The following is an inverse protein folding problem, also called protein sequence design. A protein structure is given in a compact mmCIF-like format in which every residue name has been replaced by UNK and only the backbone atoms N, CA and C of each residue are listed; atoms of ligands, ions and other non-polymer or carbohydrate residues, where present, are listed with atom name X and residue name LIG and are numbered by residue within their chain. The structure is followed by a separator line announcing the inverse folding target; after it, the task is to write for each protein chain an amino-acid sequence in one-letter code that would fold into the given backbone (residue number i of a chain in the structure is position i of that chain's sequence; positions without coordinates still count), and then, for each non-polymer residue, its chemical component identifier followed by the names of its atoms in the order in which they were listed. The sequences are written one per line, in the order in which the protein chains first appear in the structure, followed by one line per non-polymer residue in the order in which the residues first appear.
data_IF_881646238499
#
_entry.id   IF_881646238499
#
_cell.length_a   1.000
_cell.length_b   1.000
_cell.length_c   1.000
_cell.angle_alpha   90.00
_cell.angle_beta   90.00
_cell.angle_gamma   90.00
#
_symmetry.space_group_name_H-M   'P 1'
#
loop_
_entity.id
_entity.type
_entity.pdbx_description
1 polymer ?
#
# COMPACT_ATOMS: atom_id res chain seq x y z
N UNK A 1 -2.45 -11.09 -48.99
CA UNK A 1 -3.64 -11.72 -49.29
C UNK A 1 -4.61 -11.32 -48.80
N UNK A 2 -5.68 -10.86 -49.76
CA UNK A 2 -7.28 -11.10 -48.63
C UNK A 2 -7.81 -12.00 -49.70
N UNK A 3 -8.71 -13.22 -49.06
CA UNK A 3 -9.52 -14.44 -49.45
C UNK A 3 -10.93 -13.61 -50.30
N UNK A 4 -11.02 -14.37 -51.45
CA UNK A 4 -12.39 -14.17 -52.06
C UNK A 4 -13.28 -14.47 -51.73
N UNK A 5 -14.40 -14.57 -52.04
CA UNK A 5 -15.51 -15.36 -52.00
C UNK A 5 -15.90 -16.46 -52.65
N UNK A 6 -15.47 -16.52 -53.93
CA UNK A 6 -15.21 -17.73 -54.96
C UNK A 6 -14.32 -18.90 -53.95
N UNK A 7 -13.13 -18.69 -53.34
CA UNK A 7 -12.08 -19.07 -52.47
C UNK A 7 -12.85 -19.89 -51.29
N UNK A 8 -13.50 -18.75 -50.90
CA UNK A 8 -14.75 -19.58 -49.39
C UNK A 8 -15.88 -20.28 -50.06
N UNK A 9 -16.13 -20.39 -51.31
CA UNK A 9 -16.96 -20.92 -51.52
C UNK A 9 -16.86 -22.58 -51.98
N UNK A 10 -15.21 -22.93 -52.47
CA UNK A 10 -14.58 -23.65 -52.69
C UNK A 10 -14.26 -24.37 -51.59
N UNK A 11 -13.79 -23.30 -50.62
CA UNK A 11 -13.46 -24.47 -49.09
C UNK A 11 -14.72 -24.55 -48.16
N UNK A 12 -15.41 -24.34 -48.90
CA UNK A 12 -16.59 -24.62 -47.98
C UNK A 12 -17.65 -25.76 -48.64
N UNK A 13 -17.02 -25.93 -49.76
CA UNK A 13 -16.90 -26.95 -50.67
C UNK A 13 -16.27 -28.52 -50.79
N UNK A 14 -15.10 -28.48 -50.83
CA UNK A 14 -14.19 -29.03 -49.93
C UNK A 14 -14.11 -29.78 -48.82
N UNK A 15 -15.02 -29.25 -47.97
CA UNK A 15 -14.86 -29.09 -46.30
C UNK A 15 -16.52 -29.95 -46.00
N UNK A 16 -17.33 -30.46 -47.42
CA UNK A 16 -18.78 -30.91 -47.39
C UNK A 16 -19.93 -30.02 -46.88
N UNK A 17 -19.48 -28.62 -46.05
CA UNK A 17 -20.03 -28.16 -45.81
C UNK A 17 -21.24 -27.25 -46.81
N UNK A 18 -22.87 -27.30 -46.62
CA UNK A 18 -23.34 -26.70 -47.37
C UNK A 18 -23.99 -25.19 -46.91
N UNK A 19 -23.70 -24.17 -48.39
CA UNK A 19 -23.60 -23.06 -48.09
C UNK A 19 -24.79 -22.10 -47.32
N UNK A 20 -26.13 -23.03 -47.61
CA UNK A 20 -27.58 -22.58 -47.08
C UNK A 20 -27.41 -22.60 -45.80
N UNK A 21 -26.63 -23.64 -45.34
CA UNK A 21 -26.65 -23.70 -43.36
C UNK A 21 -26.01 -22.70 -42.87
N UNK A 22 -25.11 -21.67 -43.30
CA UNK A 22 -24.45 -20.77 -42.66
C UNK A 22 -24.73 -19.53 -43.38
N UNK A 23 -24.58 -18.38 -42.40
CA UNK A 23 -25.00 -17.08 -42.54
C UNK A 23 -24.25 -16.77 -43.57
N UNK A 24 -24.47 -15.81 -44.49
CA UNK A 24 -23.65 -15.18 -45.52
C UNK A 24 -23.02 -14.01 -44.52
N UNK A 25 -22.26 -13.88 -44.08
CA UNK A 25 -21.36 -12.95 -43.29
C UNK A 25 -20.05 -14.44 -43.20
N UNK A 26 -18.82 -14.17 -43.46
CA UNK A 26 -17.55 -14.81 -43.11
C UNK A 26 -16.51 -13.82 -42.67
N UNK A 27 -15.82 -14.27 -41.46
CA UNK A 27 -14.42 -13.31 -41.08
C UNK A 27 -13.56 -14.54 -40.92
N UNK A 28 -12.39 -13.47 -42.12
CA UNK A 28 -11.14 -14.43 -42.36
C UNK A 28 -10.33 -13.77 -41.42
N UNK A 29 -9.82 -14.39 -40.18
CA UNK A 29 -9.12 -14.26 -39.26
C UNK A 29 -7.28 -14.22 -40.42
N UNK A 30 -6.60 -13.16 -39.93
CA UNK A 30 -5.16 -13.30 -40.52
C UNK A 30 -4.38 -12.99 -39.30
N UNK A 31 -3.35 -13.47 -39.45
CA UNK A 31 -2.18 -13.52 -37.98
C UNK A 31 -0.84 -12.81 -38.96
N UNK A 32 -1.23 -11.59 -39.50
CA UNK A 32 -0.06 -10.49 -39.82
C UNK A 32 1.01 -10.44 -38.73
N UNK A 33 1.28 -10.50 -37.82
CA UNK A 33 2.25 -10.40 -36.91
C UNK A 33 3.11 -9.84 -37.28
N UNK A 34 3.85 -10.34 -38.46
CA UNK A 34 5.26 -10.20 -38.52
C UNK A 34 5.38 -8.84 -39.83
N UNK A 35 4.11 -8.77 -40.08
CA UNK A 35 4.18 -7.74 -41.38
C UNK A 35 4.13 -6.73 -41.33
N UNK A 36 3.43 -6.26 -39.91
CA UNK A 36 2.94 -4.78 -40.08
C UNK A 36 3.88 -3.88 -39.05
N UNK A 37 3.83 -2.64 -39.63
CA UNK A 37 4.65 -1.65 -39.40
C UNK A 37 4.87 -1.14 -37.80
N UNK A 38 4.00 -1.50 -36.85
CA UNK A 38 4.17 -1.14 -35.39
C UNK A 38 4.16 -2.50 -34.26
N UNK A 39 5.42 -3.85 -35.26
CA UNK A 39 5.50 -4.69 -34.26
C UNK A 39 5.90 -4.31 -33.22
N UNK A 40 6.88 -3.55 -32.52
CA UNK A 40 7.31 -3.34 -31.01
C UNK A 40 6.26 -2.59 -30.37
N UNK A 41 5.09 -1.89 -30.56
CA UNK A 41 4.39 -1.34 -30.08
C UNK A 41 3.16 -2.22 -29.82
N UNK A 42 2.98 -3.67 -30.56
CA UNK A 42 1.67 -4.57 -30.01
C UNK A 42 2.90 -5.66 -29.35
N UNK A 43 4.00 -5.59 -29.27
CA UNK A 43 4.83 -6.31 -28.10
C UNK A 43 4.12 -5.60 -26.83
N UNK A 44 4.13 -4.92 -26.74
CA UNK A 44 4.27 -4.12 -25.22
C UNK A 44 3.08 -4.45 -24.61
N UNK A 45 1.56 -4.90 -25.16
CA UNK A 45 0.21 -5.38 -24.64
C UNK A 45 0.57 -6.38 -23.67
N UNK A 46 -0.30 -6.18 -22.68
CA UNK A 46 0.13 -7.16 -21.36
C UNK A 46 -1.39 -7.90 -21.17
N UNK A 47 -1.17 -9.17 -20.87
CA UNK A 47 -2.45 -9.88 -19.93
C UNK A 47 -2.62 -9.68 -18.88
N UNK A 48 -3.29 -9.10 -17.76
CA UNK A 48 -3.56 -9.03 -16.48
C UNK A 48 -4.76 -9.37 -16.12
N UNK A 49 -4.63 -9.75 -14.93
CA UNK A 49 -6.15 -10.19 -14.18
C UNK A 49 -6.72 -9.20 -12.96
N UNK A 50 -7.37 -9.19 -12.75
CA UNK A 50 -7.96 -8.01 -11.82
C UNK A 50 -9.04 -7.96 -11.13
N UNK A 51 -9.09 -7.87 -9.83
CA UNK A 51 -10.16 -8.00 -9.14
C UNK A 51 -11.25 -6.79 -8.76
N UNK A 52 -12.42 -7.36 -8.76
CA UNK A 52 -13.58 -6.32 -8.61
C UNK A 52 -13.07 -5.00 -7.86
N UNK A 53 -11.92 -4.80 -7.14
CA UNK A 53 -11.42 -3.33 -6.51
C UNK A 53 -10.97 -2.84 -7.29
N UNK A 54 -9.82 -3.22 -8.26
CA UNK A 54 -8.80 -3.08 -9.29
C UNK A 54 -9.89 -2.24 -10.29
N UNK A 55 -10.72 -3.27 -10.59
CA UNK A 55 -11.88 -3.23 -12.01
C UNK A 55 -12.77 -1.73 -11.86
N UNK A 56 -13.02 -1.51 -10.45
CA UNK A 56 -13.87 -0.88 -10.13
C UNK A 56 -12.84 0.93 -10.07
N UNK A 57 -11.95 0.73 -9.76
CA UNK A 57 -10.60 2.05 -9.42
C UNK A 57 -10.34 2.43 -11.11
N UNK A 58 -10.67 1.35 -12.09
CA UNK A 58 -10.16 2.02 -13.42
C UNK A 58 -11.49 2.66 -13.99
N UNK A 59 -12.73 1.83 -13.73
CA UNK A 59 -13.62 2.48 -14.79
C UNK A 59 -14.02 3.91 -13.77
N UNK A 60 -13.81 4.21 -12.34
CA UNK A 60 -14.00 5.24 -11.97
C UNK A 60 -12.83 6.11 -12.01
N UNK A 61 -11.50 5.95 -13.10
CA UNK A 61 -10.61 6.85 -13.60
C UNK A 61 -9.59 6.91 -12.42
N UNK A 62 -9.87 6.47 -11.48
CA UNK A 62 -8.56 6.17 -10.37
C UNK A 62 -7.09 5.61 -10.50
N UNK A 63 -6.44 6.47 -10.47
CA UNK A 63 -4.70 6.09 -10.71
C UNK A 63 -3.92 4.80 -9.83
N UNK A 64 -3.63 4.00 -10.53
CA UNK A 64 -2.68 2.89 -10.40
C UNK A 64 -1.43 2.88 -10.73
N UNK A 65 -0.72 2.25 -9.33
CA UNK A 65 0.53 2.55 -9.76
C UNK A 65 1.77 1.49 -9.61
N UNK A 66 2.62 1.17 -10.56
CA UNK A 66 3.66 0.21 -10.41
C UNK A 66 5.02 0.30 -9.80
N UNK A 67 5.00 -0.31 -8.33
CA UNK A 67 6.07 0.26 -7.58
C UNK A 67 7.37 -0.67 -7.17
N UNK A 68 8.41 -0.51 -7.73
CA UNK A 68 9.51 -1.34 -7.08
C UNK A 68 10.98 -0.96 -6.70
N UNK A 69 11.15 -1.79 -5.73
CA UNK A 69 12.30 -1.49 -4.80
C UNK A 69 13.17 -2.73 -5.75
N UNK A 70 14.68 -1.74 -5.48
CA UNK A 70 15.87 -2.66 -5.47
C UNK A 70 15.70 -4.09 -5.27
N UNK A 71 16.00 -4.82 -6.45
CA UNK A 71 15.88 -6.72 -6.07
C UNK A 71 14.89 -6.92 -5.60
N UNK A 72 14.00 -6.13 -5.36
CA UNK A 72 12.81 -6.70 -5.18
C UNK A 72 11.58 -6.86 -6.60
N UNK A 73 10.53 -7.78 -5.93
CA UNK A 73 9.29 -8.02 -6.40
C UNK A 73 8.49 -6.47 -7.18
N UNK A 74 7.86 -6.72 -8.11
CA UNK A 74 6.68 -5.78 -8.56
C UNK A 74 5.53 -5.36 -7.64
N UNK A 75 5.31 -4.18 -7.03
CA UNK A 75 3.67 -4.25 -6.70
C UNK A 75 3.02 -3.34 -7.23
N UNK A 76 1.69 -3.46 -7.65
CA UNK A 76 0.47 -2.78 -7.75
C UNK A 76 -0.05 -2.05 -6.93
N UNK A 77 0.15 -0.79 -6.80
CA UNK A 77 -1.11 0.35 -5.75
C UNK A 77 -1.99 0.91 -6.33
N UNK A 78 -3.09 0.76 -5.96
CA UNK A 78 -4.46 1.81 -5.35
C UNK A 78 -3.67 2.59 -4.63
N UNK A 79 -4.70 3.42 -4.64
CA UNK A 79 -5.19 4.78 -3.42
C UNK A 79 -4.86 4.36 -2.21
N UNK A 80 -5.46 2.75 -1.55
CA UNK A 80 -5.68 2.31 -0.82
C UNK A 80 -4.94 0.65 -0.65
N UNK A 81 -5.07 0.26 -0.87
CA UNK A 81 -4.65 -1.20 -1.15
C UNK A 81 -2.86 -1.62 -2.25
N UNK A 82 -2.24 -2.53 -1.55
CA UNK A 82 -0.91 -2.94 -2.16
C UNK A 82 -1.65 -4.23 -2.74
N UNK A 83 -1.13 -4.61 -4.20
CA UNK A 83 -1.03 -6.03 -4.64
C UNK A 83 0.22 -6.42 -5.19
N UNK A 84 0.78 -8.14 -5.17
CA UNK A 84 2.06 -8.65 -5.35
C UNK A 84 1.52 -8.93 -7.12
N UNK A 85 2.32 -8.52 -7.79
CA UNK A 85 2.20 -8.95 -9.55
C UNK A 85 3.04 -10.14 -9.82
N UNK A 86 2.99 -11.32 -10.34
CA UNK A 86 3.37 -12.77 -10.58
C UNK A 86 2.70 -12.93 -11.95
N UNK A 87 3.90 -12.95 -13.21
CA UNK A 87 3.54 -13.89 -14.35
C UNK A 87 3.50 -15.05 -14.19
N UNK A 88 2.22 -16.00 -14.66
CA UNK A 88 1.93 -16.57 -14.78
C UNK A 88 1.81 -17.59 -16.10
N UNK A 89 1.79 -18.63 -16.44
CA UNK A 89 2.08 -19.74 -18.00
C UNK A 89 0.65 -20.23 -18.41
N UNK A 90 0.08 -19.67 -19.31
CA UNK A 90 -1.17 -20.49 -19.56
C UNK A 90 -0.86 -21.79 -20.52
N UNK A 91 -1.69 -22.91 -20.19
CA UNK A 91 -1.17 -24.25 -21.02
C UNK A 91 -1.87 -23.77 -22.61
N UNK A 92 -2.90 -22.96 -22.62
CA UNK A 92 -3.67 -22.58 -23.92
C UNK A 92 -3.42 -21.24 -24.04
N UNK A 93 -3.18 -20.94 -25.40
CA UNK A 93 -3.15 -19.80 -25.88
C UNK A 93 -4.92 -18.79 -25.96
N UNK A 94 -4.29 -17.40 -25.61
CA UNK A 94 -5.57 -16.48 -26.05
C UNK A 94 -5.03 -15.63 -26.98
N UNK A 95 -5.91 -15.30 -27.85
CA UNK A 95 -6.70 -14.72 -28.93
C UNK A 95 -6.89 -13.54 -28.79
N UNK A 96 -5.96 -12.07 -28.69
CA UNK A 96 -6.67 -10.62 -28.75
C UNK A 96 -7.28 -10.61 -30.48
N UNK A 97 -8.61 -10.44 -30.80
CA UNK A 97 -8.75 -9.70 -31.96
C UNK A 97 -9.88 -8.84 -31.71
N UNK A 98 -8.79 -7.68 -31.84
CA UNK A 98 -10.14 -6.41 -31.78
C UNK A 98 -11.21 -6.48 -33.06
N UNK A 99 -12.61 -6.04 -32.65
CA UNK A 99 -13.59 -5.97 -33.93
C UNK A 99 -14.43 -7.28 -34.06
N UNK A 100 -13.59 -8.57 -33.61
CA UNK A 100 -14.34 -9.91 -34.06
C UNK A 100 -15.46 -9.75 -33.73
N UNK A 101 -16.89 -9.83 -34.98
CA UNK A 101 -18.23 -9.70 -34.46
C UNK A 101 -18.28 -11.33 -33.85
N UNK A 102 -18.83 -11.69 -32.56
CA UNK A 102 -19.42 -13.44 -32.32
C UNK A 102 -21.20 -13.31 -32.53
N UNK A 103 -21.15 -14.37 -32.73
CA UNK A 103 -22.78 -14.97 -33.10
C UNK A 103 -24.04 -14.20 -32.91
N UNK A 104 -24.21 -13.63 -31.61
CA UNK A 104 -25.46 -12.85 -31.29
C UNK A 104 -25.28 -11.02 -32.08
N UNK A 105 -23.82 -10.95 -32.34
CA UNK A 105 -23.84 -9.39 -33.41
C UNK A 105 -24.06 -10.03 -35.20
N UNK A 106 -23.23 -11.21 -35.28
CA UNK A 106 -23.87 -11.49 -36.60
C UNK A 106 -25.41 -11.76 -36.96
N UNK A 107 -26.11 -11.94 -36.25
CA UNK A 107 -27.13 -12.41 -36.35
C UNK A 107 -28.20 -11.34 -36.45
N UNK A 108 -27.87 -9.82 -35.68
CA UNK A 108 -28.70 -8.68 -35.98
C UNK A 108 -27.98 -8.20 -37.34
N UNK A 109 -26.73 -8.52 -37.97
CA UNK A 109 -26.99 -8.03 -40.00
C UNK A 109 -28.02 -8.70 -40.49
N UNK A 110 -28.58 -7.97 -40.99
CA UNK A 110 -29.64 -7.85 -41.91
C UNK A 110 -28.74 -9.62 -43.11
N UNK A 111 -30.15 -10.63 -43.33
CA UNK A 111 -29.15 -11.19 -44.15
C UNK A 111 -29.05 -10.58 -46.05
N UNK A 112 -27.61 -10.78 -46.16
CA UNK A 112 -27.89 -10.28 -47.19
C UNK A 112 -27.86 -11.37 -48.39
N UNK A 113 -28.03 -10.95 -49.67
CA UNK A 113 -28.22 -11.91 -50.76
C UNK A 113 -27.26 -12.57 -51.28
N UNK A 114 -25.83 -11.71 -51.11
CA UNK A 114 -24.16 -12.04 -51.61
C UNK A 114 -23.56 -12.66 -50.06
N UNK A 115 -22.29 -13.21 -49.96
CA UNK A 115 -21.76 -13.64 -48.96
C UNK A 115 -20.66 -12.76 -49.41
N UNK A 116 -20.79 -11.57 -47.55
CA UNK A 116 -19.84 -10.77 -47.38
C UNK A 116 -18.57 -11.25 -46.65
N UNK A 117 -17.53 -10.79 -46.98
CA UNK A 117 -16.07 -11.35 -46.23
C UNK A 117 -15.31 -10.10 -45.65
N UNK A 118 -15.41 -10.18 -44.13
CA UNK A 118 -14.40 -9.30 -43.68
C UNK A 118 -13.35 -9.94 -43.16
N UNK A 119 -11.80 -9.43 -43.58
CA UNK A 119 -11.05 -9.50 -42.76
C UNK A 119 -11.11 -8.90 -41.60
N UNK A 120 -10.69 -9.81 -40.54
CA UNK A 120 -10.17 -9.67 -39.00
C UNK A 120 -8.89 -9.91 -38.79
N UNK A 121 -7.96 -9.31 -38.67
CA UNK A 121 -6.54 -9.35 -38.07
C UNK A 121 -6.00 -9.52 -36.36
N UNK A 122 -5.40 -10.48 -36.15
CA UNK A 122 -5.15 -10.52 -34.65
C UNK A 122 -4.10 -9.45 -34.17
N UNK A 123 -4.19 -9.33 -33.58
CA UNK A 123 -3.75 -8.13 -32.36
C UNK A 123 -2.32 -8.44 -31.77
N UNK A 124 -2.50 -9.73 -31.21
CA UNK A 124 -1.89 -10.07 -30.09
C UNK A 124 -2.09 -12.00 -29.83
N UNK A 125 -1.26 -12.66 -29.60
CA UNK A 125 -1.56 -14.03 -29.35
C UNK A 125 -0.98 -14.02 -27.72
N UNK A 126 -1.48 -14.19 -27.05
CA UNK A 126 -0.87 -14.58 -25.24
C UNK A 126 -0.71 -16.01 -24.66
N UNK A 127 0.48 -16.10 -23.98
CA UNK A 127 1.19 -17.45 -23.55
C UNK A 127 1.24 -17.36 -21.97
N UNK A 128 1.09 -16.14 -21.47
CA UNK A 128 1.30 -15.43 -20.20
C UNK A 128 0.05 -14.61 -19.60
N UNK A 129 0.11 -14.30 -18.65
CA UNK A 129 -0.41 -13.40 -18.11
C UNK A 129 0.40 -12.57 -16.78
N UNK A 130 -0.38 -11.73 -16.05
CA UNK A 130 -0.19 -11.19 -15.01
C UNK A 130 -1.19 -11.18 -13.97
N UNK A 131 -0.96 -12.30 -13.10
CA UNK A 131 -1.94 -12.26 -11.72
C UNK A 131 -1.41 -11.66 -10.81
N UNK A 132 -2.33 -10.77 -9.92
CA UNK A 132 -2.37 -9.77 -8.76
C UNK A 132 -3.06 -10.64 -7.92
N UNK A 133 -2.05 -10.31 -6.90
CA UNK A 133 -3.13 -10.31 -5.43
C UNK A 133 -2.45 -9.51 -4.41
N UNK A 134 -3.86 -9.73 -3.74
CA UNK A 134 -3.78 -8.35 -2.40
C UNK A 134 -2.60 -8.87 -1.42
N UNK A 135 -2.13 -8.05 -0.96
CA UNK A 135 -0.72 -8.35 -0.04
C UNK A 135 -0.68 -7.11 0.95
N UNK A 136 -0.14 -7.97 1.73
CA UNK A 136 0.50 -7.01 3.14
C UNK A 136 1.72 -6.35 2.61
N UNK A 137 1.27 -4.64 2.90
CA UNK A 137 2.35 -3.87 2.72
C UNK A 137 3.71 -4.15 3.99
N UNK A 138 4.61 -4.25 3.23
CA UNK A 138 6.25 -4.70 3.53
C UNK A 138 6.57 -3.35 4.76
N UNK A 139 6.02 -3.54 6.09
CA UNK A 139 6.66 -2.25 6.76
C UNK A 139 7.57 -2.75 7.21
N UNK A 140 8.25 -3.60 7.49
CA UNK A 140 9.85 -3.81 7.91
C UNK A 140 10.35 -3.24 6.83
N UNK A 141 10.17 -3.13 5.30
CA UNK A 141 11.15 -2.23 4.57
C UNK A 141 10.96 -1.23 4.98
N UNK A 142 9.59 -0.30 4.88
CA UNK A 142 9.78 1.29 5.57
C UNK A 142 10.49 1.82 6.92
N UNK A 143 10.56 0.79 7.42
CA UNK A 143 11.68 0.93 9.17
C UNK A 143 13.04 0.78 8.65
N UNK A 144 13.15 -0.10 8.07
CA UNK A 144 14.53 -0.30 7.47
C UNK A 144 14.82 0.97 6.48
N UNK A 145 14.51 1.32 5.81
CA UNK A 145 14.82 2.40 4.71
C UNK A 145 14.76 3.74 5.53
N UNK A 146 13.91 3.78 6.94
CA UNK A 146 14.00 5.18 7.84
C UNK A 146 14.74 5.33 9.06
N UNK A 147 15.87 4.06 9.18
CA UNK A 147 16.28 3.58 9.97
C UNK A 147 17.48 4.71 10.14
N UNK A 148 18.56 5.00 9.01
CA UNK A 148 19.32 5.46 8.95
C UNK A 148 18.95 7.49 9.43
N UNK A 149 18.02 7.47 9.23
CA UNK A 149 17.54 8.70 9.32
C UNK A 149 16.87 8.91 10.73
N UNK A 150 16.77 7.82 11.54
CA UNK A 150 15.64 8.00 12.48
C UNK A 150 15.84 9.04 13.90
N UNK A 151 15.77 9.36 14.47
CA UNK A 151 15.39 10.44 15.77
C UNK A 151 15.82 9.55 16.90
N UNK A 152 17.04 10.38 17.52
CA UNK A 152 17.13 9.63 18.32
C UNK A 152 17.14 10.30 19.84
N UNK A 153 17.24 11.77 19.31
CA UNK A 153 16.90 13.15 20.14
C UNK A 153 17.96 14.39 19.62
N UNK A 154 17.37 15.36 20.14
CA UNK A 154 17.31 16.81 19.39
C UNK A 154 19.37 16.92 19.55
N UNK A 155 19.23 16.06 20.26
CA UNK A 155 21.45 16.35 20.87
C UNK A 155 21.92 15.42 19.35
N UNK A 156 21.35 14.63 18.78
CA UNK A 156 21.67 14.06 17.73
C UNK A 156 21.43 14.65 16.42
N UNK A 157 20.74 15.85 16.20
CA UNK A 157 20.05 16.07 14.91
C UNK A 157 20.97 17.02 13.82
N UNK A 158 22.29 17.73 14.60
CA UNK A 158 22.67 18.44 14.08
C UNK A 158 24.02 17.60 13.10
N UNK A 159 23.99 16.50 13.47
CA UNK A 159 25.18 15.21 12.61
C UNK A 159 24.10 14.11 11.49
N UNK A 160 22.52 14.66 11.41
CA UNK A 160 21.93 13.94 10.22
C UNK A 160 22.49 14.19 8.70
N UNK A 161 22.69 13.83 7.82
CA UNK A 161 22.68 13.79 6.66
C UNK A 161 21.50 14.35 5.74
N UNK A 162 21.58 15.21 5.45
CA UNK A 162 20.60 15.87 4.79
C UNK A 162 19.51 14.85 3.84
N UNK A 163 20.46 14.59 2.92
CA UNK A 163 20.43 13.54 1.41
C UNK A 163 20.14 11.96 2.36
N UNK A 164 20.35 11.34 3.62
CA UNK A 164 19.37 10.11 4.55
C UNK A 164 17.64 10.98 4.12
N UNK A 165 17.47 11.90 5.02
CA UNK A 165 15.88 12.35 4.85
C UNK A 165 14.98 11.61 3.78
N UNK A 166 13.86 11.52 4.42
CA UNK A 166 12.51 11.05 3.17
C UNK A 166 11.26 11.95 3.54
N UNK A 167 11.30 13.35 2.53
CA UNK A 167 9.83 13.09 2.94
C UNK A 167 8.58 12.97 1.82
N UNK A 168 7.71 13.30 1.79
CA UNK A 168 6.47 12.18 1.20
C UNK A 168 6.51 11.47 -0.15
N UNK A 169 7.16 12.55 -0.95
CA UNK A 169 7.40 11.57 -2.69
C UNK A 169 8.11 11.34 -2.63
N UNK A 170 9.81 11.21 -1.78
CA UNK A 170 10.92 10.43 -1.95
C UNK A 170 10.35 9.08 -1.02
N UNK A 171 9.63 9.11 -0.05
CA UNK A 171 9.10 7.80 0.85
C UNK A 171 7.94 7.09 0.48
N UNK A 172 7.36 7.77 -0.63
CA UNK A 172 6.00 7.38 -1.22
C UNK A 172 6.67 6.37 -2.65
N UNK A 173 8.00 7.03 -3.26
CA UNK A 173 8.77 6.09 -4.60
C UNK A 173 9.30 5.22 -3.60
N UNK A 174 10.11 5.59 -2.72
CA UNK A 174 10.80 3.91 -2.08
C UNK A 174 10.13 3.18 -1.17
N UNK A 175 8.79 3.49 -1.04
CA UNK A 175 7.71 2.30 0.14
C UNK A 175 7.36 1.24 -1.11
N UNK A 176 7.23 0.10 -0.95
CA UNK A 176 6.14 -0.73 -2.17
C UNK A 176 4.86 -0.98 -1.40
N UNK A 177 4.00 0.04 -0.95
CA UNK A 177 3.05 0.28 -0.59
C UNK A 177 2.21 1.94 -1.23
N UNK A 178 0.72 1.50 -0.86
CA UNK A 178 -0.24 2.59 -1.14
C UNK A 178 -0.07 3.56 -0.51
N UNK A 179 -0.53 4.28 -0.67
CA UNK A 179 -0.69 6.13 0.01
C UNK A 179 -1.33 6.06 1.32
N UNK A 180 -2.46 5.30 1.43
CA UNK A 180 -3.50 4.70 2.24
C UNK A 180 -2.57 4.18 3.22
N UNK A 181 -1.99 2.72 3.01
CA UNK A 181 -1.32 2.08 3.74
C UNK A 181 -0.16 2.76 4.08
N UNK A 182 0.35 3.66 3.39
CA UNK A 182 1.94 4.32 3.87
C UNK A 182 1.58 5.49 5.26
N UNK A 183 0.20 5.96 4.87
CA UNK A 183 -0.08 6.60 6.31
C UNK A 183 -0.66 6.13 7.73
N UNK A 184 -1.04 4.85 7.11
CA UNK A 184 -1.50 4.33 8.67
C UNK A 184 0.03 3.36 9.07
N UNK A 185 0.59 3.40 8.31
CA UNK A 185 2.15 2.80 8.50
C UNK A 185 2.63 3.69 9.00
N UNK A 186 2.60 4.84 9.03
CA UNK A 186 3.57 5.90 9.78
C UNK A 186 3.13 6.63 11.68
N UNK A 187 1.67 6.27 11.07
CA UNK A 187 0.99 6.51 12.56
C UNK A 187 0.94 5.48 13.60
N UNK A 188 0.78 4.16 12.51
CA UNK A 188 1.17 3.11 13.85
C UNK A 188 2.28 2.16 14.02
N UNK A 189 3.56 2.98 13.51
CA UNK A 189 5.09 3.06 13.73
C UNK A 189 6.16 3.68 14.70
N UNK A 190 5.12 4.90 14.73
CA UNK A 190 5.90 6.04 15.79
C UNK A 190 7.16 6.55 14.94
N UNK A 191 6.32 6.81 13.22
CA UNK A 191 7.02 8.08 12.72
C UNK A 191 6.61 9.65 12.53
N UNK A 192 7.43 10.51 13.18
CA UNK A 192 7.45 11.83 12.90
C UNK A 192 7.17 12.68 11.58
N UNK A 193 6.74 13.37 11.22
CA UNK A 193 6.84 14.31 10.63
C UNK A 193 7.55 15.50 10.86
N UNK A 194 8.81 15.73 10.84
CA UNK A 194 9.14 16.79 11.26
C UNK A 194 9.98 17.64 10.29
N UNK A 195 9.29 18.77 10.29
CA UNK A 195 9.78 19.85 9.25
C UNK A 195 9.79 19.34 7.77
N UNK A 196 8.97 18.76 7.47
CA UNK A 196 8.61 18.01 6.32
C UNK A 196 8.91 16.61 6.20
N UNK A 197 10.05 16.18 7.13
CA UNK A 197 10.49 14.86 7.05
C UNK A 197 10.22 14.01 7.74
N UNK A 198 9.96 12.56 7.27
CA UNK A 198 9.67 11.54 7.99
C UNK A 198 10.84 11.05 9.07
N UNK A 199 10.47 10.76 10.17
CA UNK A 199 11.31 10.17 11.29
C UNK A 199 11.12 9.21 12.06
N UNK A 200 11.55 7.70 11.85
CA UNK A 200 11.46 6.85 13.20
C UNK A 200 11.76 6.91 14.18
N UNK A 201 11.43 7.65 15.38
CA UNK A 201 11.52 7.52 16.91
C UNK A 201 12.06 6.01 17.34
N UNK A 202 13.09 6.08 17.46
CA UNK A 202 13.83 5.06 17.85
C UNK A 202 13.37 4.47 19.77
N UNK A 203 13.38 3.56 20.16
CA UNK A 203 12.78 2.90 21.66
C UNK A 203 13.73 3.31 22.43
N UNK A 204 14.68 3.66 22.42
CA UNK A 204 15.38 4.44 23.41
C UNK A 204 14.95 5.33 23.85
N UNK A 205 14.63 6.79 22.70
CA UNK A 205 14.53 7.87 22.82
C UNK A 205 12.57 7.85 23.34
N UNK A 206 12.00 6.83 22.85
CA UNK A 206 10.81 6.55 23.30
C UNK A 206 10.34 6.76 24.56
N UNK A 207 11.27 5.21 25.15
CA UNK A 207 11.23 5.08 26.58
C UNK A 207 11.60 6.22 27.29
N UNK A 208 12.86 7.25 27.02
CA UNK A 208 13.25 8.61 27.68
C UNK A 208 12.19 9.62 27.64
N UNK A 209 11.49 9.62 26.48
CA UNK A 209 10.26 10.80 26.49
C UNK A 209 9.11 10.16 27.29
N UNK A 210 8.56 8.79 27.24
CA UNK A 210 7.89 8.43 28.03
C UNK A 210 7.83 9.10 29.49
N UNK A 211 9.68 8.13 30.19
CA UNK A 211 9.86 9.02 31.91
C UNK A 211 9.80 10.08 32.00
N UNK A 212 10.33 10.91 31.13
CA UNK A 212 10.22 12.27 31.46
C UNK A 212 9.14 13.15 31.48
N UNK A 213 7.82 12.24 31.01
CA UNK A 213 6.52 12.63 31.03
C UNK A 213 5.66 12.05 32.14
N UNK A 214 6.21 11.11 32.77
CA UNK A 214 5.96 10.43 34.14
C UNK A 214 6.62 11.13 35.47
N UNK A 215 7.94 11.66 35.19
CA UNK A 215 8.30 12.25 35.97
C UNK A 215 7.64 14.27 36.50
N UNK A 216 7.34 13.81 35.21
CA UNK A 216 6.64 15.59 35.08
C UNK A 216 5.28 15.40 35.74
N UNK A 217 4.69 14.12 35.56
CA UNK A 217 3.28 14.19 36.42
C UNK A 217 3.82 13.86 37.64
N UNK A 218 4.71 12.75 38.50
CA UNK A 218 4.77 13.10 39.56
C UNK A 218 5.22 14.53 40.36
N UNK A 219 6.39 15.45 39.71
CA UNK A 219 6.73 16.22 40.20
C UNK A 219 5.31 17.31 40.61
N UNK A 220 4.49 17.20 39.70
CA UNK A 220 3.39 18.23 39.72
C UNK A 220 1.88 17.04 41.04
N UNK A 221 2.48 16.51 41.36
CA UNK A 221 1.64 15.30 41.91
C UNK A 221 0.00 15.36 41.16
N UNK A 222 0.30 15.40 40.31
CA UNK A 222 -1.04 14.94 39.06
C UNK A 222 -1.36 13.41 39.19
N UNK A 223 -3.16 13.65 39.70
CA UNK A 223 -3.18 12.16 39.15
C UNK A 223 -3.29 11.79 38.29
N UNK A 224 -2.78 9.98 37.85
CA UNK A 224 -2.87 9.62 36.42
C UNK A 224 -4.11 10.15 35.13
N UNK A 225 -5.19 10.44 35.76
CA UNK A 225 -6.20 10.46 34.93
C UNK A 225 -6.46 11.95 34.96
N UNK A 226 -5.83 13.26 35.54
CA UNK A 226 -6.06 14.34 35.50
C UNK A 226 -4.64 15.14 34.79
N UNK A 227 -4.03 14.20 33.65
CA UNK A 227 -3.09 15.10 32.85
C UNK A 227 -3.14 16.14 32.06
N UNK A 228 -3.10 17.11 32.15
CA UNK A 228 -2.75 18.01 31.04
C UNK A 228 -1.49 17.96 29.73
N UNK A 229 -2.02 17.58 28.25
CA UNK A 229 -1.27 17.56 27.36
C UNK A 229 -0.36 18.67 27.24
N UNK A 230 -1.22 20.07 27.21
CA UNK A 230 -0.33 21.32 26.47
C UNK A 230 0.59 21.83 27.61
N UNK A 231 0.53 21.89 29.08
CA UNK A 231 0.78 21.44 29.81
C UNK A 231 2.45 20.71 30.42
N UNK A 232 2.09 19.70 30.10
CA UNK A 232 3.28 18.85 29.75
C UNK A 232 4.51 19.02 28.75
N UNK A 233 4.15 18.79 27.50
CA UNK A 233 4.52 19.62 26.19
C UNK A 233 5.80 20.95 26.58
N UNK A 234 4.81 22.06 26.88
CA UNK A 234 5.43 23.23 27.67
C UNK A 234 6.42 23.38 28.67
N UNK A 235 6.28 22.38 29.59
CA UNK A 235 7.47 21.80 30.25
C UNK A 235 8.06 21.13 29.50
N UNK A 236 8.42 20.31 28.81
CA UNK A 236 9.23 19.03 28.04
C UNK A 236 9.87 19.52 26.73
N UNK A 237 9.08 20.67 25.73
CA UNK A 237 9.37 21.14 24.42
C UNK A 237 10.67 21.74 24.01
N UNK A 238 11.73 21.83 24.66
CA UNK A 238 12.93 21.87 25.18
C UNK A 238 14.07 20.48 24.45
N UNK A 239 13.68 19.01 25.23
CA UNK A 239 13.79 18.32 25.20
C UNK A 239 12.84 17.47 24.28
N UNK A 240 11.78 17.35 24.10
CA UNK A 240 11.21 17.06 22.88
C UNK A 240 10.30 17.36 21.60
N UNK A 241 10.20 17.32 20.57
CA UNK A 241 9.60 18.36 19.42
C UNK A 241 8.29 18.03 19.49
N UNK A 242 7.34 18.87 19.11
CA UNK A 242 6.46 18.89 19.25
C UNK A 242 5.75 17.55 18.56
N UNK A 243 6.12 17.36 17.49
CA UNK A 243 5.87 16.19 16.34
C UNK A 243 5.80 14.89 16.36
N UNK A 244 6.83 15.03 17.55
CA UNK A 244 7.29 13.59 18.51
C UNK A 244 6.29 13.68 19.83
N UNK A 245 6.45 14.80 20.70
CA UNK A 245 5.54 14.82 21.43
C UNK A 245 4.46 14.08 21.46
N UNK A 246 3.57 14.86 20.70
CA UNK A 246 1.90 14.66 19.59
C UNK A 246 1.63 12.91 19.97
N UNK A 247 2.62 12.47 19.14
CA UNK A 247 2.98 10.68 18.91
C UNK A 247 2.96 9.73 19.87
N UNK A 248 3.79 10.25 20.99
CA UNK A 248 4.61 9.48 21.65
C UNK A 248 3.27 9.77 23.14
N UNK A 249 2.57 10.77 23.18
CA UNK A 249 1.27 11.42 23.96
C UNK A 249 -0.11 10.47 23.59
N UNK A 250 -0.11 10.47 22.47
CA UNK A 250 -1.22 9.91 21.74
C UNK A 250 -0.98 7.92 22.15
N UNK A 251 -0.20 7.51 21.92
CA UNK A 251 0.68 6.37 22.03
C UNK A 251 0.14 5.75 23.25
N UNK A 252 0.25 6.69 24.16
CA UNK A 252 0.70 6.68 25.74
C UNK A 252 -0.54 6.74 26.82
N UNK A 253 -1.50 7.79 26.27
CA UNK A 253 -2.41 8.36 26.71
C UNK A 253 -4.14 7.99 26.42
N UNK A 254 -5.21 8.66 26.94
CA UNK A 254 -6.45 8.43 26.40
C UNK A 254 -6.93 9.71 26.84
N UNK A 255 -8.36 9.98 26.23
CA UNK A 255 -9.16 10.90 26.96
C UNK A 255 -9.56 10.88 27.94
N UNK A 256 -9.52 11.50 29.38
CA UNK A 256 -9.64 11.17 30.89
C UNK A 256 -11.37 11.14 30.64
N UNK A 257 -11.78 10.37 31.76
CA UNK A 257 -13.71 10.06 31.60
C UNK A 257 -13.74 11.22 32.12
N UNK A 258 -13.20 11.87 33.38
CA UNK A 258 -13.54 13.24 33.90
C UNK A 258 -13.46 14.85 32.86
N UNK A 259 -13.68 14.00 31.23
CA UNK A 259 -13.30 15.19 30.42
C UNK A 259 -15.17 15.44 30.40
N UNK A 260 -16.17 14.32 31.27
CA UNK A 260 -17.60 14.33 30.43
C UNK A 260 -18.05 15.77 31.33
N UNK A 261 -17.35 16.41 32.27
CA UNK A 261 -17.71 17.27 33.18
C UNK A 261 -17.02 18.50 33.00
N UNK A 262 -15.70 18.65 32.29
CA UNK A 262 -15.41 19.73 32.01
C UNK A 262 -15.40 21.02 30.34
N UNK A 263 -16.48 20.30 29.71
CA UNK A 263 -16.86 20.72 28.50
C UNK A 263 -17.78 21.44 29.05
N UNK A 264 -18.29 21.65 30.37
CA UNK A 264 -19.29 22.42 31.20
C UNK A 264 -18.94 23.91 31.19
N UNK A 265 -17.79 23.91 31.88
CA UNK A 265 -16.91 24.91 32.10
C UNK A 265 -15.58 25.78 31.42
N UNK A 266 -15.38 24.79 30.40
CA UNK A 266 -14.47 25.55 29.43
C UNK A 266 -13.05 25.19 29.68
N UNK A 267 -12.29 24.34 30.72
CA UNK A 267 -11.44 23.45 30.88
C UNK A 267 -10.59 23.24 29.72
N UNK A 268 -9.67 22.79 29.87
CA UNK A 268 -8.54 21.97 29.05
C UNK A 268 -8.84 20.66 29.02
N UNK A 269 -8.63 19.87 28.29
CA UNK A 269 -8.71 18.39 28.12
C UNK A 269 -7.92 17.69 28.64
N UNK A 270 -8.22 16.75 29.50
CA UNK A 270 -7.39 16.10 30.50
C UNK A 270 -7.14 14.97 30.28
N UNK A 271 -6.24 13.89 30.16
CA UNK A 271 -5.79 12.86 29.98
C UNK A 271 -5.29 11.62 31.23
N UNK A 272 -5.59 10.48 30.64
CA UNK A 272 -5.25 9.35 31.19
C UNK A 272 -4.04 8.39 30.74
N UNK A 273 -2.85 8.21 31.46
CA UNK A 273 -2.81 7.06 31.00
C UNK A 273 -2.88 6.01 30.70
N UNK A 274 -2.46 5.07 29.43
CA UNK A 274 -2.76 3.69 29.34
C UNK A 274 -1.71 3.27 30.50
N UNK A 275 -2.16 2.67 31.25
CA UNK A 275 -1.47 2.03 32.16
C UNK A 275 -0.99 0.62 31.69
N UNK A 276 -1.69 -0.14 31.06
CA UNK A 276 -1.17 -1.15 30.19
C UNK A 276 0.06 -1.11 29.59
N UNK A 277 0.13 0.20 28.67
CA UNK A 277 1.19 0.02 27.64
C UNK A 277 2.64 1.15 28.34
N UNK A 278 2.20 2.25 29.10
CA UNK A 278 3.22 2.50 30.09
C UNK A 278 3.90 1.06 30.71
N UNK A 279 3.41 0.33 31.68
CA UNK A 279 3.67 -0.90 32.09
C UNK A 279 5.01 -1.36 31.32
N UNK A 280 3.70 -2.11 29.93
CA UNK A 280 4.62 -2.94 29.21
C UNK A 280 6.17 -1.85 28.21
N UNK A 281 6.26 -0.74 28.34
CA UNK A 281 7.13 0.32 28.06
C UNK A 281 8.03 -0.21 29.14
N UNK A 282 7.79 -0.10 30.51
CA UNK A 282 8.84 0.10 31.35
C UNK A 282 9.63 -1.69 31.76
N UNK A 283 8.68 -2.25 31.60
CA UNK A 283 9.10 -3.90 31.32
C UNK A 283 9.74 -3.57 30.31
N UNK A 284 9.92 -3.52 28.75
CA UNK A 284 10.40 -3.45 27.83
C UNK A 284 11.98 -3.41 28.05
N UNK A 285 12.18 -2.18 28.42
CA UNK A 285 13.34 -1.08 29.14
C UNK A 285 14.07 -1.72 29.75
N UNK A 286 13.25 -2.53 30.67
CA UNK A 286 14.01 -3.41 31.75
C UNK A 286 14.86 -4.76 31.18
N UNK A 287 13.90 -5.11 30.39
CA UNK A 287 14.48 -6.22 29.34
C UNK A 287 15.48 -5.99 28.62
N UNK A 288 15.36 -5.05 28.20
CA UNK A 288 16.75 -4.40 27.16
C UNK A 288 18.03 -4.39 28.31
N UNK A 289 18.03 -3.96 29.20
CA UNK A 289 19.44 -3.69 30.14
C UNK A 289 19.56 -4.92 30.81
N UNK A 290 18.63 -5.79 30.40
CA UNK A 290 19.58 -7.02 31.38
C UNK A 290 18.08 -8.58 30.43
N UNK A 291 19.35 -8.78 29.75
CA UNK A 291 18.82 -10.17 28.99
C UNK A 291 18.50 -11.18 29.52
N UNK A 292 19.09 -11.30 31.23
CA UNK A 292 18.88 -12.83 31.92
C UNK A 292 18.71 -12.33 33.04
N UNK A 293 16.90 -12.82 33.56
CA UNK A 293 16.76 -12.37 34.93
C UNK A 293 15.56 -13.54 35.24
N UNK A 294 16.30 -13.97 36.61
CA UNK A 294 15.45 -14.81 37.04
C UNK A 294 14.02 -14.04 37.39
N UNK A 295 12.90 -14.38 37.20
CA UNK A 295 11.50 -13.99 37.19
C UNK A 295 11.02 -13.21 38.24
N UNK A 296 11.87 -13.46 39.46
CA UNK A 296 11.33 -13.09 40.66
C UNK A 296 11.95 -11.75 40.76
N UNK A 297 13.66 -11.69 40.30
CA UNK A 297 14.34 -10.55 40.33
C UNK A 297 13.82 -9.61 39.34
N UNK A 298 13.11 -10.09 38.21
CA UNK A 298 12.63 -9.21 37.21
C UNK A 298 11.48 -8.14 37.35
N UNK A 299 10.44 -9.49 38.21
CA UNK A 299 9.20 -8.70 39.31
C UNK A 299 9.63 -7.50 39.59
N UNK A 300 9.76 -7.86 40.77
CA UNK A 300 11.24 -6.69 41.85
C UNK A 300 11.26 -6.06 40.96
N UNK A 301 11.88 -6.01 40.15
CA UNK A 301 12.65 -4.63 39.07
C UNK A 301 11.62 -4.03 38.80
N UNK A 302 10.91 -4.18 37.82
CA UNK A 302 9.54 -3.91 37.67
C UNK A 302 8.90 -3.03 38.07
N UNK A 303 7.96 -3.78 39.61
CA UNK A 303 7.69 -3.03 40.80
C UNK A 303 7.93 -2.22 40.99
N UNK A 304 9.48 -2.13 41.45
CA UNK A 304 10.44 -0.54 41.88
C UNK A 304 10.24 0.27 40.81
N UNK A 305 10.32 -0.40 39.39
CA UNK A 305 10.54 1.14 37.92
C UNK A 305 9.43 1.76 37.64
N UNK A 306 7.92 1.11 38.09
CA UNK A 306 6.62 1.67 37.78
C UNK A 306 6.27 2.38 38.76
N UNK A 307 5.94 3.79 38.20
CA UNK A 307 4.87 4.93 39.89
C UNK A 307 3.76 3.97 40.08
N UNK A 308 3.26 4.66 41.34
CA UNK A 308 2.32 4.09 42.28
C UNK A 308 0.88 4.71 41.74
#
# INVERSE_FOLDING_TARGET
YERSVEEIEETLALAGLSPLKLRKTTQVIYSNLKQQNNLEDRKKLVLMELDDHLASCIEQGKDLSFKSAKNSHIVLCSESKTYEVKEAEMSNSLVLIPGLKLSNEIQKIPEADVRNVHRVDVERIFHTYYEIRETKPRISDLLTILSPSSFKGVEYEKHIEKSSLFDWEKLRESAQMSDGELKIALTQNLIANMDGYYRLIVFEFEARAVTLMLDFMEENSWPVDEIDKEETYDALKELIPRAVFDLIFEKYTVPSPKNEIIEETGGSLLYKYDEEKVCQMLAKVLLAASPTNAYNNFMEAWNVGTPE
#
